data_IF_848642457350
#
_entry.id   IF_848642457350
#
_cell.length_a   1.000
_cell.length_b   1.000
_cell.length_c   1.000
_cell.angle_alpha   90.00
_cell.angle_beta   90.00
_cell.angle_gamma   90.00
#
_symmetry.space_group_name_H-M   'P 1'
#
loop_
_entity.id
_entity.type
_entity.pdbx_description
1 polymer ?
#
# COMPACT_ATOMS: atom_id res chain seq x y z
N UNK A 1 29.13 -24.26 -63.85
CA UNK A 1 27.51 -24.08 -63.32
C UNK A 1 27.25 -25.19 -63.48
N UNK A 2 26.56 -25.87 -62.23
CA UNK A 2 26.24 -25.18 -60.34
C UNK A 2 26.43 -26.13 -59.41
N UNK A 3 27.82 -25.50 -58.80
CA UNK A 3 27.64 -26.26 -57.10
C UNK A 3 26.86 -25.70 -56.29
N UNK A 4 25.39 -24.69 -57.01
CA UNK A 4 24.50 -24.19 -56.33
C UNK A 4 23.48 -25.53 -55.85
N UNK A 5 23.72 -26.71 -56.13
CA UNK A 5 22.67 -27.78 -55.54
C UNK A 5 23.01 -28.33 -54.25
N UNK A 6 24.28 -28.57 -53.94
CA UNK A 6 24.55 -29.14 -52.38
C UNK A 6 24.29 -28.50 -51.31
N UNK A 7 24.28 -27.25 -51.65
CA UNK A 7 24.23 -25.53 -50.83
C UNK A 7 22.97 -25.92 -49.70
N UNK A 8 21.72 -26.61 -50.51
CA UNK A 8 20.36 -26.45 -50.53
C UNK A 8 20.04 -27.39 -49.49
N UNK A 9 20.32 -28.52 -48.44
CA UNK A 9 19.92 -29.34 -47.87
C UNK A 9 20.76 -28.86 -46.65
N UNK A 10 21.43 -28.04 -45.85
CA UNK A 10 21.98 -27.62 -45.13
C UNK A 10 19.91 -26.96 -44.25
N UNK A 11 19.74 -26.26 -44.52
CA UNK A 11 18.34 -26.00 -44.59
C UNK A 11 17.12 -26.73 -44.06
N UNK A 12 17.35 -27.39 -43.76
CA UNK A 12 16.40 -28.44 -43.19
C UNK A 12 16.72 -29.36 -41.89
N UNK A 13 17.06 -28.92 -41.35
CA UNK A 13 17.32 -29.32 -39.80
C UNK A 13 16.21 -28.79 -39.00
N UNK A 14 15.30 -29.73 -38.20
CA UNK A 14 14.33 -29.44 -37.52
C UNK A 14 14.75 -28.62 -36.74
N UNK A 15 14.01 -27.42 -36.81
CA UNK A 15 14.06 -26.62 -35.58
C UNK A 15 13.23 -27.36 -34.69
N UNK A 16 14.32 -27.35 -33.31
CA UNK A 16 13.64 -27.95 -32.71
C UNK A 16 12.92 -27.24 -31.55
N UNK A 17 11.85 -27.72 -31.30
CA UNK A 17 10.76 -26.52 -30.27
C UNK A 17 11.30 -25.95 -29.03
N UNK A 18 12.42 -24.79 -29.85
CA UNK A 18 12.63 -23.77 -28.81
C UNK A 18 11.73 -23.86 -27.46
N UNK A 19 12.60 -24.77 -26.20
CA UNK A 19 11.76 -24.66 -24.48
C UNK A 19 10.91 -23.37 -24.27
N UNK A 20 9.96 -23.77 -23.70
CA UNK A 20 8.76 -22.68 -23.41
C UNK A 20 9.31 -21.63 -22.85
N UNK A 21 9.09 -20.44 -24.01
CA UNK A 21 9.38 -19.16 -23.40
C UNK A 21 8.12 -19.32 -22.32
N UNK A 22 8.92 -18.73 -20.80
CA UNK A 22 8.14 -18.61 -20.04
C UNK A 22 7.05 -17.64 -20.21
N UNK A 23 5.38 -18.43 -19.67
CA UNK A 23 4.68 -17.42 -20.74
C UNK A 23 4.50 -16.17 -20.08
N UNK A 24 4.49 -15.02 -20.40
CA UNK A 24 3.78 -13.86 -19.70
C UNK A 24 3.13 -14.37 -18.83
N UNK A 25 3.14 -14.16 -17.77
CA UNK A 25 2.44 -14.06 -16.30
C UNK A 25 1.10 -13.57 -16.68
N UNK A 26 -0.21 -14.77 -17.02
CA UNK A 26 -1.58 -14.07 -17.23
C UNK A 26 -1.90 -12.94 -16.24
N UNK A 27 -2.72 -12.15 -16.43
CA UNK A 27 -3.10 -10.99 -16.00
C UNK A 27 -3.51 -11.09 -14.82
N UNK A 28 -4.56 -12.38 -14.53
CA UNK A 28 -4.70 -13.11 -13.15
C UNK A 28 -3.04 -13.25 -12.24
N UNK A 29 -2.47 -13.91 -12.46
CA UNK A 29 -1.41 -14.64 -11.85
C UNK A 29 -0.59 -13.68 -11.13
N UNK A 30 -0.24 -12.56 -11.98
CA UNK A 30 0.39 -10.64 -11.83
C UNK A 30 -0.55 -10.38 -10.51
N UNK A 31 -1.68 -9.72 -10.81
CA UNK A 31 -2.88 -9.42 -9.43
C UNK A 31 -3.06 -10.47 -8.27
N UNK A 32 -2.98 -11.72 -8.24
CA UNK A 32 -2.75 -12.45 -6.89
C UNK A 32 -0.83 -12.79 -6.43
N UNK A 33 -0.08 -12.44 -7.21
CA UNK A 33 1.31 -11.90 -6.81
C UNK A 33 1.04 -10.77 -6.10
N UNK A 34 0.43 -9.44 -6.77
CA UNK A 34 0.46 -8.34 -6.88
C UNK A 34 0.15 -8.32 -4.90
N UNK A 35 -1.63 -9.17 -4.74
CA UNK A 35 -2.23 -9.26 -3.81
C UNK A 35 -1.78 -9.47 -2.38
N UNK A 36 -0.50 -10.64 -2.96
CA UNK A 36 0.14 -11.35 -1.83
C UNK A 36 1.32 -10.75 -1.26
N UNK A 37 2.18 -9.75 -2.43
CA UNK A 37 3.09 -8.84 -1.95
C UNK A 37 2.46 -7.54 -1.32
N UNK A 38 1.57 -7.03 -1.52
CA UNK A 38 1.11 -5.85 -0.83
C UNK A 38 0.10 -6.37 0.35
N UNK A 39 -0.12 -7.24 0.78
CA UNK A 39 -0.86 -7.51 2.01
C UNK A 39 1.12 -8.28 2.81
N UNK A 40 2.24 -8.30 2.53
CA UNK A 40 3.19 -8.02 3.87
C UNK A 40 3.80 -6.57 3.52
N UNK A 41 3.56 -5.70 2.60
CA UNK A 41 3.67 -4.25 2.93
C UNK A 41 3.06 -3.58 3.77
N UNK A 42 1.69 -4.04 3.57
CA UNK A 42 0.48 -3.60 4.32
C UNK A 42 0.81 -3.74 6.03
N UNK A 43 0.98 -5.16 5.99
CA UNK A 43 1.57 -5.54 7.62
C UNK A 43 2.46 -5.01 8.11
N UNK A 44 3.80 -4.32 7.67
CA UNK A 44 4.99 -3.60 7.60
C UNK A 44 4.73 -2.35 8.27
N UNK A 45 3.54 -1.47 7.06
CA UNK A 45 3.00 -0.03 7.38
C UNK A 45 1.70 0.48 8.49
N UNK A 46 1.37 -0.91 9.02
CA UNK A 46 0.11 -0.94 9.79
C UNK A 46 0.35 -0.15 11.15
N UNK A 47 1.75 -0.78 11.47
CA UNK A 47 2.32 0.14 13.14
C UNK A 47 2.74 1.47 12.65
N UNK A 48 3.67 1.77 12.08
CA UNK A 48 4.07 3.39 11.99
C UNK A 48 2.73 4.04 11.72
N UNK A 49 2.28 3.39 11.07
CA UNK A 49 1.15 4.26 10.12
C UNK A 49 -0.10 4.98 11.80
N UNK A 50 -0.34 3.87 12.47
CA UNK A 50 -1.12 4.11 13.57
C UNK A 50 -0.70 4.99 14.44
N UNK A 51 0.54 4.94 15.09
CA UNK A 51 1.05 5.47 15.63
C UNK A 51 1.52 7.04 15.27
N UNK A 52 2.12 7.18 13.83
CA UNK A 52 1.66 8.55 13.77
C UNK A 52 0.29 9.41 13.56
N UNK A 53 -0.92 8.29 13.06
CA UNK A 53 -2.21 8.57 13.24
C UNK A 53 -2.74 9.16 14.72
N UNK A 54 -2.12 8.22 15.39
CA UNK A 54 -2.31 8.29 17.07
C UNK A 54 -1.43 9.61 17.73
N UNK A 55 -0.27 9.31 17.54
CA UNK A 55 0.25 11.31 17.97
C UNK A 55 -0.69 12.36 17.09
N UNK A 56 -0.76 12.41 16.17
CA UNK A 56 -1.44 13.68 15.18
C UNK A 56 -2.79 13.61 15.91
N UNK A 57 -3.63 12.64 16.41
CA UNK A 57 -5.04 12.61 16.53
C UNK A 57 -5.02 13.33 18.24
N UNK A 58 -4.09 12.89 19.04
CA UNK A 58 -3.68 13.17 20.73
C UNK A 58 -3.19 14.90 20.57
N UNK A 59 -2.25 15.36 19.48
CA UNK A 59 -2.29 16.89 18.95
C UNK A 59 -3.38 18.00 19.04
N UNK A 60 -4.33 16.95 18.31
CA UNK A 60 -5.59 17.56 18.22
C UNK A 60 -6.34 18.07 19.77
N UNK A 61 -6.07 18.12 20.83
CA UNK A 61 -6.13 18.21 22.09
C UNK A 61 -5.57 19.63 22.61
N UNK A 62 -4.62 20.31 21.95
CA UNK A 62 -4.69 21.96 21.78
C UNK A 62 -6.11 22.57 21.11
N UNK A 63 -6.03 22.04 19.95
CA UNK A 63 -7.76 22.72 19.55
C UNK A 63 -9.09 22.37 20.51
N UNK A 64 -8.61 21.35 21.31
CA UNK A 64 -10.01 21.04 21.89
C UNK A 64 -10.00 22.18 23.05
N UNK A 65 -8.57 22.20 23.65
CA UNK A 65 -9.07 23.51 24.22
C UNK A 65 -8.82 24.55 24.25
N UNK A 66 -9.02 25.14 22.66
CA UNK A 66 -8.95 26.61 22.37
C UNK A 66 -10.59 26.63 22.07
N UNK A 67 -10.95 25.27 21.02
CA UNK A 67 -12.15 25.84 20.57
C UNK A 67 -13.84 25.78 21.55
N UNK A 68 -13.32 24.59 22.69
CA UNK A 68 -14.15 23.35 23.27
C UNK A 68 -13.65 23.39 24.73
N UNK A 69 -13.13 24.36 25.51
CA UNK A 69 -12.73 24.22 26.52
C UNK A 69 -13.64 23.85 27.67
N UNK A 70 -14.79 23.83 27.35
CA UNK A 70 -15.96 23.47 28.60
C UNK A 70 -15.93 22.16 28.12
N UNK A 71 -16.02 21.62 27.09
CA UNK A 71 -15.37 19.81 27.40
C UNK A 71 -14.52 19.29 27.28
N UNK A 72 -13.14 20.05 27.08
CA UNK A 72 -11.85 20.04 26.76
C UNK A 72 -11.39 18.96 27.78
N UNK A 73 -12.24 18.64 28.56
CA UNK A 73 -11.18 17.69 29.52
C UNK A 73 -12.04 16.14 29.14
N UNK A 74 -13.21 16.35 28.71
CA UNK A 74 -13.92 14.88 28.22
C UNK A 74 -13.45 14.80 26.97
N UNK A 75 -13.04 15.34 25.82
CA UNK A 75 -12.60 14.98 24.31
C UNK A 75 -11.28 14.61 24.61
N UNK A 76 -10.72 15.22 25.15
CA UNK A 76 -9.18 14.73 25.21
C UNK A 76 -8.61 13.25 25.99
N UNK A 77 -9.94 13.31 27.21
CA UNK A 77 -10.20 12.01 27.77
C UNK A 77 -10.23 10.77 26.96
N UNK A 78 -11.47 11.02 26.43
CA UNK A 78 -11.92 10.39 25.11
C UNK A 78 -10.83 9.74 23.89
N UNK A 79 -9.45 10.97 23.54
CA UNK A 79 -9.51 10.79 22.75
C UNK A 79 -7.94 9.72 23.08
N UNK A 80 -7.47 10.01 24.79
CA UNK A 80 -6.98 9.39 25.09
C UNK A 80 -7.00 7.23 25.43
N UNK A 81 -8.26 7.49 25.73
CA UNK A 81 -9.09 5.98 26.04
C UNK A 81 -8.55 5.42 24.63
N UNK A 82 -9.20 6.19 23.44
CA UNK A 82 -9.29 5.62 22.28
C UNK A 82 -8.20 5.24 21.73
N UNK A 83 -6.82 6.12 21.97
CA UNK A 83 -5.89 6.39 21.03
C UNK A 83 -4.95 4.89 21.69
N UNK A 84 -5.04 4.81 23.37
CA UNK A 84 -4.32 3.58 23.91
C UNK A 84 -4.90 2.35 23.28
N UNK A 85 -6.10 2.22 23.50
CA UNK A 85 -7.06 1.12 22.87
C UNK A 85 -6.87 0.39 21.71
N UNK A 86 -6.28 1.44 20.95
CA UNK A 86 -6.36 1.63 18.85
C UNK A 86 -4.99 0.86 19.46
N UNK A 87 -3.76 1.43 19.98
CA UNK A 87 -2.47 0.91 20.17
C UNK A 87 -2.52 -0.36 20.52
N UNK A 88 -2.64 -0.71 21.62
CA UNK A 88 -3.05 -2.37 22.15
C UNK A 88 -3.73 -3.28 21.49
N UNK A 89 -4.69 -2.65 21.32
CA UNK A 89 -5.14 -3.74 20.22
C UNK A 89 -4.42 -3.87 18.85
N UNK A 90 -3.74 -3.18 18.25
CA UNK A 90 -3.06 -3.51 17.10
C UNK A 90 -1.91 -3.96 17.69
N UNK A 91 -1.06 -3.93 18.59
CA UNK A 91 -0.14 -4.90 19.16
C UNK A 91 -0.19 -6.26 19.89
N UNK A 92 -1.60 -6.09 20.29
CA UNK A 92 -2.00 -7.76 20.37
C UNK A 92 -1.98 -8.41 19.39
N UNK A 93 -3.07 -7.98 18.35
CA UNK A 93 -3.26 -8.48 16.78
C UNK A 93 -1.94 -8.99 16.32
N UNK A 94 -1.07 -8.19 16.12
CA UNK A 94 0.55 -8.11 15.77
C UNK A 94 1.26 -9.43 16.47
N UNK A 95 1.00 -9.17 17.87
CA UNK A 95 2.18 -10.55 18.34
C UNK A 95 1.05 -11.49 18.47
N UNK A 96 -0.09 -12.00 18.21
CA UNK A 96 -0.78 -13.07 17.96
C UNK A 96 -0.81 -13.49 16.48
N UNK A 97 0.13 -13.00 15.40
CA UNK A 97 -0.04 -13.43 14.36
C UNK A 97 -1.40 -13.27 13.29
N UNK A 98 -1.90 -12.25 13.77
CA UNK A 98 -3.72 -12.07 13.44
C UNK A 98 -3.23 -11.94 11.69
N UNK A 99 -4.27 -12.40 10.87
CA UNK A 99 -4.31 -11.79 9.38
C UNK A 99 -4.30 -10.41 8.89
N UNK A 100 -3.95 -9.94 7.90
CA UNK A 100 -3.77 -8.41 7.46
C UNK A 100 -4.94 -7.87 7.53
N UNK A 101 -6.44 -8.63 6.85
CA UNK A 101 -7.65 -8.14 6.86
C UNK A 101 -8.15 -7.52 8.54
N UNK A 102 -7.68 -8.12 9.61
CA UNK A 102 -8.01 -7.37 11.25
C UNK A 102 -7.27 -6.37 11.18
N UNK A 103 -6.04 -6.17 10.92
CA UNK A 103 -5.05 -5.31 10.92
C UNK A 103 -5.54 -3.92 10.45
N UNK A 104 -5.61 -4.35 9.08
CA UNK A 104 -6.73 -3.11 8.20
C UNK A 104 -8.38 -2.74 8.82
N UNK A 105 -8.52 -3.88 9.89
CA UNK A 105 -10.42 -3.79 10.20
C UNK A 105 -10.05 -2.66 11.21
N UNK A 106 -8.80 -2.91 12.54
CA UNK A 106 -8.65 -2.66 13.90
C UNK A 106 -8.36 -0.93 13.23
N UNK A 107 -7.79 -0.77 12.25
CA UNK A 107 -7.25 0.61 12.02
C UNK A 107 -8.21 1.55 11.52
N UNK A 108 -9.05 0.51 11.09
CA UNK A 108 -10.53 1.82 9.78
C UNK A 108 -11.67 2.04 11.43
N UNK A 109 -11.48 0.99 12.42
CA UNK A 109 -12.49 0.80 13.78
C UNK A 109 -11.78 2.20 14.14
N UNK A 110 -10.61 2.05 14.95
CA UNK A 110 -9.58 3.03 15.55
C UNK A 110 -9.82 4.95 14.78
N UNK A 111 -10.24 4.68 13.81
CA UNK A 111 -10.35 6.11 12.53
C UNK A 111 -12.10 6.54 13.05
N UNK A 112 -12.72 5.36 13.21
CA UNK A 112 -14.24 5.48 12.99
C UNK A 112 -14.86 6.31 14.81
N UNK A 113 -14.28 5.39 16.00
CA UNK A 113 -14.18 4.92 16.97
C UNK A 113 -13.11 6.66 17.71
N UNK A 114 -12.52 6.99 17.18
CA UNK A 114 -11.69 8.43 17.23
C UNK A 114 -12.99 9.50 16.91
N UNK A 115 -13.36 9.41 15.93
CA UNK A 115 -14.16 10.06 15.27
C UNK A 115 -15.56 10.48 16.39
N UNK A 116 -16.31 9.40 16.68
CA UNK A 116 -16.91 9.20 17.67
C UNK A 116 -17.03 9.59 18.92
N UNK A 117 -15.49 9.60 19.28
CA UNK A 117 -15.06 9.48 20.96
C UNK A 117 -14.63 10.99 20.63
N UNK A 118 -14.33 11.81 20.06
CA UNK A 118 -14.25 13.51 19.73
C UNK A 118 -15.77 13.91 19.53
N UNK A 119 -16.65 13.46 18.49
CA UNK A 119 -17.73 13.97 18.31
C UNK A 119 -19.18 14.21 19.40
N UNK A 120 -18.96 13.35 20.41
CA UNK A 120 -20.05 12.82 21.07
C UNK A 120 -19.90 13.96 22.70
N UNK A 121 -18.44 13.86 22.95
CA UNK A 121 -18.24 15.56 23.51
C UNK A 121 -18.37 16.64 23.39
N UNK A 122 -17.77 16.73 22.49
CA UNK A 122 -17.70 18.09 21.53
C UNK A 122 -19.25 18.44 21.22
N UNK A 123 -20.39 18.23 20.88
CA UNK A 123 -21.62 18.11 20.43
C UNK A 123 -22.44 18.33 22.25
N UNK A 124 -21.92 18.09 23.08
CA UNK A 124 -22.57 18.35 24.40
C UNK A 124 -21.69 19.75 24.95
N UNK A 125 -21.37 20.46 24.00
CA UNK A 125 -20.78 21.79 24.15
C UNK A 125 -21.88 22.94 24.32
N UNK A 126 -21.81 23.99 25.29
CA UNK A 126 -22.72 24.94 25.54
C UNK A 126 -22.23 25.71 24.20
N UNK A 127 -21.20 25.76 23.60
CA UNK A 127 -20.92 27.00 22.45
C UNK A 127 -21.04 26.46 21.39
N UNK A 128 -22.13 26.83 20.67
CA UNK A 128 -22.30 25.95 19.54
C UNK A 128 -22.01 26.79 18.13
N UNK A 129 -21.40 27.99 18.37
CA UNK A 129 -20.82 28.87 17.08
C UNK A 129 -19.32 28.19 17.31
N UNK A 130 -18.63 27.54 18.20
CA UNK A 130 -17.70 27.17 18.07
C UNK A 130 -17.20 26.01 17.63
N UNK A 131 -18.32 25.02 18.34
CA UNK A 131 -18.80 23.69 17.52
C UNK A 131 -18.82 23.62 16.21
N UNK A 132 -19.63 25.06 15.65
CA UNK A 132 -19.68 24.51 14.44
C UNK A 132 -18.70 25.15 13.47
N UNK A 133 -17.91 25.51 13.96
CA UNK A 133 -16.34 25.89 13.33
C UNK A 133 -15.41 24.74 13.22
N UNK A 134 -15.61 24.14 14.76
CA UNK A 134 -14.68 22.82 14.86
C UNK A 134 -15.06 21.55 13.90
N UNK A 135 -16.36 21.37 13.57
CA UNK A 135 -17.02 20.82 12.71
C UNK A 135 -16.44 20.49 11.46
N UNK A 136 -15.14 21.28 10.44
CA UNK A 136 -14.68 21.15 9.84
C UNK A 136 -13.34 20.15 9.84
N UNK A 137 -12.77 19.98 11.42
CA UNK A 137 -11.78 19.43 11.54
C UNK A 137 -12.48 17.79 11.30
N UNK A 138 -13.63 17.50 11.81
CA UNK A 138 -13.89 16.29 11.08
C UNK A 138 -13.70 15.29 9.66
N UNK A 139 -13.81 16.19 9.10
CA UNK A 139 -12.91 15.73 7.92
C UNK A 139 -11.74 15.24 7.64
N UNK A 140 -10.93 15.38 8.63
CA UNK A 140 -9.49 15.34 9.30
C UNK A 140 -9.69 13.46 9.48
N UNK A 141 -10.85 12.96 9.36
CA UNK A 141 -10.81 11.51 10.02
C UNK A 141 -10.90 10.92 8.68
N UNK A 142 -12.02 11.78 8.07
CA UNK A 142 -11.89 11.06 6.42
C UNK A 142 -10.75 10.83 5.97
N UNK A 143 -10.12 12.38 5.94
CA UNK A 143 -8.69 12.29 5.07
C UNK A 143 -7.51 11.32 5.36
N UNK A 144 -7.57 11.05 7.13
CA UNK A 144 -6.86 9.67 7.45
C UNK A 144 -6.80 9.25 6.70
N UNK A 145 -8.05 7.87 6.58
CA UNK A 145 -8.28 7.20 6.13
C UNK A 145 -7.61 6.64 4.77
N UNK A 146 -7.70 7.91 3.75
CA UNK A 146 -7.28 8.08 2.75
C UNK A 146 -5.76 8.15 2.13
N UNK A 147 -5.36 8.88 3.62
CA UNK A 147 -4.26 9.53 3.51
C UNK A 147 -3.02 8.69 3.91
N UNK A 148 -3.28 8.56 5.69
CA UNK A 148 -2.17 7.95 6.31
C UNK A 148 -2.26 6.15 6.34
N UNK A 149 -3.34 5.73 6.25
CA UNK A 149 -2.97 4.17 6.06
C UNK A 149 -3.31 3.54 4.77
N UNK A 150 -2.32 2.81 4.81
CA UNK A 150 -2.13 1.83 3.31
C UNK A 150 -3.28 0.74 2.96
N UNK A 151 -4.28 1.45 2.94
CA UNK A 151 -5.83 0.40 2.82
C UNK A 151 -5.89 0.02 1.69
N UNK A 152 -6.51 -1.14 1.02
CA UNK A 152 -7.02 -0.96 -0.14
C UNK A 152 -8.15 -0.32 -0.36
N UNK A 153 -8.31 0.42 -1.85
CA UNK A 153 -8.50 1.39 -2.16
C UNK A 153 -10.42 1.38 -1.24
N UNK A 154 -10.96 -0.07 -1.61
CA UNK A 154 -12.67 -0.39 -1.11
C UNK A 154 -12.47 0.08 0.00
N UNK A 155 -11.81 -0.50 0.56
CA UNK A 155 -12.10 -0.19 2.10
C UNK A 155 -11.81 1.12 2.62
N UNK A 156 -10.52 1.87 2.49
CA UNK A 156 -10.47 3.38 2.65
C UNK A 156 -11.96 4.36 2.15
N UNK A 157 -12.46 3.68 0.99
CA UNK A 157 -13.49 4.43 0.32
C UNK A 157 -15.24 4.11 1.43
N UNK A 158 -15.12 3.10 1.66
CA UNK A 158 -15.67 2.15 2.72
C UNK A 158 -15.66 3.06 3.81
N UNK A 159 -14.90 3.06 4.68
CA UNK A 159 -14.73 3.99 5.78
C UNK A 159 -14.94 5.47 5.23
N UNK A 160 -14.10 6.17 4.55
CA UNK A 160 -14.84 7.68 4.34
C UNK A 160 -16.06 7.62 3.85
N UNK A 161 -16.89 6.55 3.36
CA UNK A 161 -18.73 7.26 3.10
C UNK A 161 -19.02 7.17 4.30
N UNK A 162 -18.43 6.11 5.21
CA UNK A 162 -19.14 6.33 6.80
C UNK A 162 -18.94 7.58 7.31
N UNK A 163 -17.85 8.32 7.39
CA UNK A 163 -17.33 9.22 8.18
C UNK A 163 -18.40 10.11 7.15
N UNK A 164 -18.37 10.16 6.04
CA UNK A 164 -18.71 11.46 5.29
C UNK A 164 -20.67 11.29 5.63
N UNK A 165 -21.31 10.25 5.89
CA UNK A 165 -22.46 10.61 6.03
C UNK A 165 -22.46 10.73 7.32
N UNK A 166 -21.55 10.32 8.75
CA UNK A 166 -21.42 11.02 9.72
C UNK A 166 -21.74 12.73 10.04
N UNK A 167 -20.50 13.07 9.35
CA UNK A 167 -20.71 14.31 8.88
C UNK A 167 -21.31 15.09 8.46
N UNK A 168 -22.50 14.60 7.29
CA UNK A 168 -23.49 15.12 6.96
C UNK A 168 -24.62 14.85 8.07
N UNK A 169 -24.82 13.61 8.67
CA UNK A 169 -25.94 13.74 9.83
C UNK A 169 -25.80 14.89 10.61
N UNK A 170 -24.31 15.07 11.19
CA UNK A 170 -24.52 15.94 12.04
C UNK A 170 -24.58 17.47 11.81
N UNK A 171 -24.11 17.84 10.33
CA UNK A 171 -24.45 19.15 9.47
C UNK A 171 -26.07 19.32 9.53
N UNK A 172 -26.57 18.49 9.43
CA UNK A 172 -28.48 18.19 9.65
C UNK A 172 -28.89 19.16 10.84
N UNK A 173 -28.12 17.92 11.61
CA UNK A 173 -29.19 18.71 13.06
C UNK A 173 -28.39 19.40 13.84
N UNK A 174 -27.32 20.51 13.62
CA UNK A 174 -26.48 21.32 13.78
C UNK A 174 -27.34 22.73 13.14
N UNK A 175 -28.05 23.47 14.55
CA UNK A 175 -28.78 24.76 14.41
C UNK A 175 -28.06 25.52 13.80
N UNK A 176 -27.95 26.28 12.50
CA UNK A 176 -26.99 26.31 11.94
C UNK A 176 -28.05 27.41 10.44
N UNK A 177 -27.40 28.33 9.74
CA UNK A 177 -28.49 28.95 8.43
C UNK A 177 -27.98 27.94 7.40
N UNK A 178 -29.19 28.11 6.48
CA UNK A 178 -29.20 26.92 5.42
C UNK A 178 -28.03 26.91 4.32
N UNK A 179 -27.28 28.46 4.30
CA UNK A 179 -25.76 28.51 3.74
C UNK A 179 -24.65 28.17 4.17
N UNK A 180 -24.79 28.14 5.45
CA UNK A 180 -23.51 27.37 5.95
C UNK A 180 -23.73 25.75 6.16
N UNK A 181 -24.76 25.29 6.12
CA UNK A 181 -25.27 23.85 5.59
C UNK A 181 -24.86 23.16 4.01
N UNK A 182 -25.32 24.16 3.53
CA UNK A 182 -24.75 23.98 1.84
C UNK A 182 -23.36 23.75 1.61
N UNK A 183 -22.38 25.09 2.05
CA UNK A 183 -21.07 25.35 2.16
C UNK A 183 -20.58 24.09 2.71
N UNK A 184 -20.54 23.73 3.99
CA UNK A 184 -20.15 22.67 4.44
C UNK A 184 -20.33 21.15 4.31
N UNK A 185 -21.32 21.18 3.67
CA UNK A 185 -21.51 20.28 2.54
C UNK A 185 -21.16 20.02 1.56
N UNK A 186 -21.02 20.88 0.72
CA UNK A 186 -20.35 20.79 -0.47
C UNK A 186 -18.74 20.78 -0.48
N UNK A 187 -18.19 21.29 0.96
CA UNK A 187 -16.50 21.32 1.53
C UNK A 187 -16.43 19.62 1.32
N UNK A 188 -17.44 19.20 2.38
CA UNK A 188 -17.15 17.37 2.61
C UNK A 188 -17.07 16.76 1.34
N UNK A 189 -18.04 16.51 0.35
CA UNK A 189 -18.23 16.20 -0.96
C UNK A 189 -16.68 16.90 -1.27
N UNK A 190 -16.33 17.51 -1.32
CA UNK A 190 -15.19 17.63 -1.91
C UNK A 190 -13.77 17.77 -1.35
N UNK A 191 -13.53 17.35 -0.31
CA UNK A 191 -12.61 16.79 0.70
C UNK A 191 -13.17 15.12 0.06
N UNK A 192 -14.09 14.65 0.06
CA UNK A 192 -14.51 13.17 -0.35
C UNK A 192 -13.39 12.76 -1.52
N UNK A 193 -14.06 13.54 -2.51
CA UNK A 193 -13.78 13.28 -3.97
C UNK A 193 -12.00 13.36 -4.18
N UNK A 194 -11.60 14.37 -3.38
CA UNK A 194 -10.20 14.73 -3.84
C UNK A 194 -9.38 13.58 -3.17
N UNK A 195 -9.66 13.27 -1.95
CA UNK A 195 -8.40 12.09 -1.12
C UNK A 195 -8.97 11.35 -1.69
N UNK A 196 -10.51 10.37 -1.75
CA UNK A 196 -10.37 9.26 -2.95
C UNK A 196 -9.78 9.52 -4.21
N UNK A 197 -9.45 10.57 -4.92
CA UNK A 197 -8.35 10.45 -5.90
C UNK A 197 -7.11 10.16 -5.82
N UNK A 198 -7.02 10.96 -4.81
CA UNK A 198 -5.24 10.78 -4.30
C UNK A 198 -5.10 9.51 -4.02
N UNK A 199 -6.32 8.87 -3.66
CA UNK A 199 -5.54 7.52 -3.03
C UNK A 199 -6.03 6.29 -3.96
N UNK A 200 -6.61 6.58 -4.92
CA UNK A 200 -6.84 5.96 -6.18
C UNK A 200 -5.69 5.75 -6.83
N UNK A 201 -5.21 7.29 -6.87
CA UNK A 201 -3.72 7.62 -7.65
C UNK A 201 -2.25 6.81 -7.24
N UNK A 202 -2.19 7.08 -5.79
CA UNK A 202 -1.35 6.33 -5.23
C UNK A 202 -1.52 4.71 -4.93
N UNK A 203 -2.47 4.43 -5.17
CA UNK A 203 -3.17 3.09 -5.45
C UNK A 203 -2.37 2.24 -6.77
N UNK A 204 -2.60 3.17 -7.63
CA UNK A 204 -2.45 2.64 -9.17
C UNK A 204 -0.48 2.97 -8.87
N UNK A 205 0.19 3.96 -8.77
CA UNK A 205 1.53 4.19 -8.45
C UNK A 205 1.94 3.03 -8.04
N UNK A 206 1.50 2.83 -6.91
CA UNK A 206 1.78 1.28 -6.06
C UNK A 206 1.89 -0.07 -7.22
N UNK A 207 0.94 -0.23 -7.93
CA UNK A 207 0.99 -1.06 -8.66
C UNK A 207 1.83 -0.85 -10.08
N UNK A 208 2.24 0.36 -10.54
CA UNK A 208 3.18 0.10 -11.55
C UNK A 208 4.71 0.04 -11.08
N UNK A 209 4.96 0.43 -9.71
CA UNK A 209 6.40 0.46 -9.17
C UNK A 209 6.24 -1.58 -9.38
N UNK A 210 5.41 -2.18 -8.79
CA UNK A 210 5.42 -3.38 -8.61
C UNK A 210 5.72 -4.22 -9.92
N UNK A 211 5.02 -3.74 -10.79
CA UNK A 211 5.45 -4.11 -12.62
C UNK A 211 6.55 -4.10 -12.84
N UNK A 212 7.20 -2.85 -12.62
CA UNK A 212 8.43 -2.52 -12.98
C UNK A 212 9.31 -3.11 -12.21
N UNK A 213 9.17 -3.31 -10.96
CA UNK A 213 10.00 -4.28 -10.23
C UNK A 213 10.24 -5.69 -10.30
N UNK A 214 9.23 -6.18 -10.98
CA UNK A 214 8.58 -7.53 -11.11
C UNK A 214 10.09 -7.76 -12.83
N UNK A 215 9.34 -6.93 -13.73
CA UNK A 215 9.91 -6.70 -14.83
C UNK A 215 11.34 -6.78 -14.83
N UNK A 216 11.93 -5.93 -13.87
CA UNK A 216 13.82 -5.76 -13.94
C UNK A 216 14.07 -7.07 -13.20
N UNK A 217 13.32 -7.61 -12.32
CA UNK A 217 13.26 -8.59 -11.50
C UNK A 217 13.68 -9.99 -12.44
N UNK A 218 12.97 -10.21 -13.58
CA UNK A 218 13.04 -11.08 -15.22
C UNK A 218 14.02 -10.87 -15.94
N UNK A 219 14.54 -9.30 -16.19
CA UNK A 219 15.33 -9.20 -16.85
C UNK A 219 16.67 -10.07 -15.98
N UNK A 220 16.75 -9.37 -14.83
CA UNK A 220 18.12 -9.74 -14.19
C UNK A 220 18.69 -11.20 -14.16
N UNK A 221 17.33 -12.22 -14.31
CA UNK A 221 16.92 -13.64 -14.07
C UNK A 221 17.66 -13.64 -15.48
N UNK A 222 16.94 -13.57 -16.87
CA UNK A 222 17.66 -13.78 -17.93
C UNK A 222 18.59 -13.56 -18.53
N UNK A 223 18.93 -12.32 -17.75
CA UNK A 223 20.94 -11.83 -17.93
C UNK A 223 22.16 -13.03 -17.39
N UNK A 224 21.10 -13.17 -16.33
CA UNK A 224 22.12 -14.07 -15.15
C UNK A 224 22.09 -15.73 -16.19
N UNK A 225 21.16 -15.88 -16.59
CA UNK A 225 21.33 -16.96 -17.45
C UNK A 225 21.53 -17.13 -18.51
N UNK A 226 21.83 -16.02 -19.25
CA UNK A 226 22.76 -15.69 -20.45
C UNK A 226 24.15 -16.07 -19.94
N UNK A 227 24.18 -14.83 -18.97
CA UNK A 227 25.97 -14.91 -18.55
C UNK A 227 26.54 -16.59 -18.34
N UNK A 228 25.59 -17.31 -17.32
CA UNK A 228 25.99 -18.59 -17.13
C UNK A 228 26.07 -19.47 -18.42
N UNK A 229 25.49 -19.51 -19.63
CA UNK A 229 25.71 -20.66 -20.94
C UNK A 229 26.58 -19.85 -21.51
N UNK A 230 26.97 -18.30 -21.73
CA UNK A 230 28.20 -18.14 -22.04
C UNK A 230 29.32 -18.26 -21.28
N UNK A 231 29.58 -18.20 -19.84
CA UNK A 231 30.41 -19.38 -19.10
C UNK A 231 30.77 -20.42 -19.13
N UNK A 232 29.51 -21.25 -19.16
CA UNK A 232 29.67 -22.75 -20.03
C UNK A 232 30.29 -22.80 -21.20
N UNK A 233 29.81 -22.25 -22.35
CA UNK A 233 30.49 -21.78 -23.52
C UNK A 233 31.96 -21.60 -23.78
N UNK A 234 32.27 -20.72 -22.92
CA UNK A 234 33.90 -20.40 -22.87
C UNK A 234 34.41 -20.79 -21.95
N UNK A 235 33.78 -22.00 -21.60
CA UNK A 235 34.59 -22.98 -20.55
C UNK A 235 35.09 -24.57 -21.09
N UNK A 236 33.81 -24.10 -21.99
CA UNK A 236 33.79 -26.35 -22.76
C UNK A 236 34.16 -26.46 -23.54
N UNK A 237 34.88 -27.07 -24.49
CA UNK A 237 35.72 -26.98 -26.16
C UNK A 237 34.05 -27.89 -26.80
N UNK A 238 33.62 -27.01 -27.85
CA UNK A 238 32.50 -27.48 -28.76
C UNK A 238 32.47 -28.89 -29.53
N UNK A 239 34.10 -29.29 -29.76
CA UNK A 239 33.73 -30.49 -30.53
C UNK A 239 33.77 -31.90 -29.41
N UNK A 240 34.37 -31.45 -28.06
CA UNK A 240 34.52 -32.64 -27.16
C UNK A 240 33.77 -32.67 -26.28
N UNK A 241 32.55 -31.63 -25.93
CA UNK A 241 31.97 -30.99 -24.91
C UNK A 241 32.90 -31.47 -23.34
N UNK A 242 34.08 -31.57 -23.39
CA UNK A 242 35.00 -31.56 -22.26
C UNK A 242 35.24 -30.08 -21.99
N UNK A 243 35.89 -30.17 -20.40
CA UNK A 243 36.46 -28.28 -20.04
C UNK A 243 37.50 -27.99 -21.43
N UNK A 244 37.76 -26.91 -21.71
CA UNK A 244 38.63 -26.18 -22.64
C UNK A 244 39.86 -26.41 -21.85
N UNK A 245 41.10 -25.90 -22.29
CA UNK A 245 42.31 -25.82 -22.08
C UNK A 245 42.70 -25.18 -20.54
N UNK A 246 42.16 -23.85 -21.32
CA UNK A 246 41.65 -23.03 -20.50
C UNK A 246 41.01 -22.73 -18.86
N UNK A 247 40.00 -23.38 -18.62
CA UNK A 247 39.30 -23.86 -17.61
C UNK A 247 39.93 -24.80 -16.63
N UNK A 248 41.01 -26.08 -17.55
CA UNK A 248 41.78 -26.68 -16.39
C UNK A 248 42.98 -25.93 -16.26
N UNK A 249 43.70 -24.98 -17.28
CA UNK A 249 44.45 -24.14 -16.60
C UNK A 249 44.11 -23.49 -15.29
N UNK A 250 43.32 -22.86 -15.27
CA UNK A 250 42.67 -22.25 -13.79
C UNK A 250 42.56 -22.97 -12.71
N UNK A 251 41.48 -23.99 -13.04
CA UNK A 251 41.32 -24.92 -11.93
C UNK A 251 42.70 -25.84 -11.37
N UNK A 252 43.82 -26.26 -12.49
CA UNK A 252 45.18 -26.68 -11.53
C UNK A 252 45.59 -25.71 -11.39
N UNK A 253 45.69 -24.27 -11.39
CA UNK A 253 45.92 -22.98 -10.42
C UNK A 253 45.31 -22.80 -9.38
N UNK A 254 44.04 -22.19 -9.29
CA UNK A 254 43.21 -22.68 -8.20
C UNK A 254 43.69 -24.09 -7.02
N UNK A 255 44.11 -25.13 -7.42
CA UNK A 255 44.22 -26.43 -6.66
C UNK A 255 45.65 -26.18 -5.99
N UNK A 256 46.91 -25.47 -6.62
CA UNK A 256 47.92 -25.49 -6.33
C UNK A 256 48.42 -24.49 -5.34
N UNK A 257 47.77 -23.17 -5.28
CA UNK A 257 47.62 -22.18 -4.59
C UNK A 257 46.54 -21.65 -3.36
N UNK A 258 46.51 -23.23 -3.57
CA UNK A 258 45.20 -23.40 -1.94
C UNK A 258 46.23 -24.32 -1.40
#
# INVERSE_FOLDING_TARGET
MSDYAISALGDLAPVEPSGETPGRPETGELRALFHKESQAARRTAARPGLYIAVVVYLLFAFADMLLVPDVAIYTITARLVVGVTALLTLEFLLRFGARTKWLDVTCAGAIIFGYIGWLLPTAASVNQESVSYYMVFGTIFMMSANLFFTFRFRFSVVTSIIILLILYAVNYFVPSTSNYKLVFGAFYISCFVFTSYINWKLNRERYNVFLNALEARNQHREATERGKALLRLSRTDPLTGLENRRAIDERLRDLWSG
#
